data_IF_150737038682
#
_entry.id   IF_150737038682
#
_cell.length_a   1.000
_cell.length_b   1.000
_cell.length_c   1.000
_cell.angle_alpha   90.00
_cell.angle_beta   90.00
_cell.angle_gamma   90.00
#
_symmetry.space_group_name_H-M   'P 1'
#
loop_
_entity.id
_entity.type
_entity.pdbx_description
1 polymer ?
#
# COMPACT_ATOMS: atom_id res chain seq x y z
N UNK A 1 -15.17 -2.77 14.68
CA UNK A 1 -14.51 -3.21 13.89
C UNK A 1 -14.00 -4.47 14.89
N UNK A 2 -14.41 -5.72 14.74
CA UNK A 2 -14.37 -6.81 16.10
C UNK A 2 -13.21 -8.25 14.82
N UNK A 3 -12.21 -8.53 15.61
CA UNK A 3 -10.96 -9.40 14.84
C UNK A 3 -11.08 -10.80 15.59
N UNK A 4 -10.83 -11.47 15.28
CA UNK A 4 -10.99 -12.84 16.27
C UNK A 4 -9.57 -13.46 15.48
N UNK A 5 -8.71 -13.97 16.00
CA UNK A 5 -7.69 -14.83 15.57
C UNK A 5 -7.09 -16.54 16.22
N UNK A 6 -6.90 -17.23 15.45
CA UNK A 6 -6.79 -18.29 16.35
C UNK A 6 -5.69 -18.90 15.86
N UNK A 7 -5.02 -19.69 16.77
CA UNK A 7 -3.58 -20.16 16.54
C UNK A 7 -3.97 -21.95 15.83
N UNK A 8 -3.00 -22.00 14.93
CA UNK A 8 -3.21 -23.10 14.16
C UNK A 8 -1.45 -23.73 14.19
N UNK A 9 -0.91 -24.10 15.42
CA UNK A 9 0.42 -24.46 15.77
C UNK A 9 1.23 -23.52 15.26
N UNK A 10 2.37 -24.12 15.80
CA UNK A 10 4.03 -23.47 16.22
C UNK A 10 3.84 -21.87 16.06
N UNK A 11 3.84 -21.23 14.81
CA UNK A 11 3.76 -19.41 14.87
C UNK A 11 2.50 -19.52 13.61
N UNK A 12 1.39 -20.22 13.09
CA UNK A 12 0.58 -20.29 12.68
C UNK A 12 -0.52 -20.11 12.88
N UNK A 13 -1.52 -18.55 12.63
CA UNK A 13 -2.64 -18.45 13.07
C UNK A 13 -3.77 -17.95 11.53
N UNK A 14 -4.94 -18.30 12.00
CA UNK A 14 -5.99 -17.61 10.94
C UNK A 14 -7.19 -17.23 11.79
N UNK A 15 -7.26 -15.64 11.01
CA UNK A 15 -8.20 -15.12 11.47
C UNK A 15 -9.10 -14.66 10.20
N UNK A 16 -10.02 -13.33 11.01
CA UNK A 16 -10.99 -12.93 10.25
C UNK A 16 -11.46 -11.87 11.18
N UNK A 17 -11.61 -10.89 10.46
CA UNK A 17 -12.69 -8.98 10.87
C UNK A 17 -14.21 -9.02 10.06
N UNK A 18 -14.83 -8.35 10.39
CA UNK A 18 -16.14 -8.03 10.18
C UNK A 18 -16.46 -8.51 8.92
N UNK A 19 -15.58 -8.45 8.08
CA UNK A 19 -15.56 -8.70 6.30
C UNK A 19 -16.06 -10.49 6.25
N UNK A 20 -15.32 -11.17 7.07
CA UNK A 20 -15.80 -12.26 7.30
C UNK A 20 -14.60 -13.29 6.44
N UNK A 21 -13.39 -12.52 5.85
CA UNK A 21 -12.67 -13.56 4.99
C UNK A 21 -11.50 -13.83 5.84
N UNK A 22 -11.30 -14.90 5.83
CA UNK A 22 -10.43 -15.51 6.39
C UNK A 22 -9.04 -15.18 6.02
N UNK A 23 -8.16 -14.68 7.11
CA UNK A 23 -6.27 -14.39 6.98
C UNK A 23 -5.63 -15.37 7.29
N UNK A 24 -4.95 -16.04 6.80
CA UNK A 24 -3.73 -16.80 7.51
C UNK A 24 -2.70 -15.90 7.78
N UNK A 25 -1.86 -16.47 8.68
CA UNK A 25 -0.50 -15.34 9.07
C UNK A 25 0.50 -16.86 9.53
N UNK A 26 1.96 -16.54 9.17
CA UNK A 26 3.16 -17.32 9.74
C UNK A 26 4.18 -16.87 9.67
N UNK A 27 5.33 -17.13 10.32
CA UNK A 27 6.82 -16.46 10.28
C UNK A 27 7.80 -17.38 9.44
N UNK A 28 8.84 -16.79 9.09
CA UNK A 28 10.00 -16.99 8.50
C UNK A 28 10.48 -18.23 9.46
N UNK A 29 10.65 -19.36 8.58
CA UNK A 29 11.21 -20.54 9.41
C UNK A 29 12.33 -20.17 10.37
N UNK A 30 13.08 -18.92 10.13
CA UNK A 30 14.45 -18.98 11.13
C UNK A 30 14.00 -18.71 12.16
N UNK A 31 12.58 -18.39 12.57
CA UNK A 31 12.49 -17.46 13.73
C UNK A 31 11.53 -19.14 14.42
N UNK A 32 11.26 -19.87 13.71
CA UNK A 32 10.20 -21.17 13.80
C UNK A 32 9.14 -21.29 13.08
N UNK A 33 9.02 -20.49 12.35
CA UNK A 33 7.41 -20.33 11.40
C UNK A 33 7.86 -21.59 10.47
N UNK A 34 6.67 -22.07 9.52
CA UNK A 34 6.64 -22.66 8.61
C UNK A 34 6.85 -22.22 7.29
N UNK A 35 6.84 -20.63 7.08
CA UNK A 35 6.32 -19.98 5.66
C UNK A 35 5.63 -20.33 4.82
N UNK A 36 4.37 -20.66 5.42
CA UNK A 36 3.12 -21.01 5.25
C UNK A 36 1.69 -20.40 4.74
N UNK A 37 2.03 -18.95 5.60
CA UNK A 37 1.03 -17.50 5.00
C UNK A 37 1.96 -16.18 5.23
N UNK A 38 1.72 -15.41 4.61
CA UNK A 38 1.75 -13.67 4.89
C UNK A 38 2.20 -13.92 6.17
N UNK A 39 3.67 -12.96 6.58
CA UNK A 39 4.04 -12.43 7.94
C UNK A 39 3.06 -11.03 8.43
N UNK A 40 3.20 -10.79 9.66
CA UNK A 40 2.18 -9.64 9.77
C UNK A 40 2.66 -8.32 9.19
N UNK A 41 3.94 -8.48 9.35
CA UNK A 41 4.54 -7.29 8.39
C UNK A 41 4.21 -6.48 7.32
N UNK A 42 3.89 -7.66 6.38
CA UNK A 42 3.53 -7.46 4.99
C UNK A 42 1.96 -7.52 5.15
N UNK A 43 0.86 -7.51 5.49
CA UNK A 43 -0.17 -7.09 6.08
C UNK A 43 -0.47 -6.00 6.13
N UNK A 44 0.31 -5.20 7.02
CA UNK A 44 0.39 -3.68 7.53
C UNK A 44 1.23 -3.15 6.34
N UNK A 45 2.05 -3.60 4.85
CA UNK A 45 2.36 -2.91 3.94
C UNK A 45 0.96 -3.04 2.72
N UNK A 46 0.31 -4.60 2.80
CA UNK A 46 -0.82 -4.76 1.84
C UNK A 46 -1.48 -3.82 2.45
N UNK A 47 -2.41 -3.48 3.48
CA UNK A 47 -3.34 -2.41 3.95
C UNK A 47 -2.68 -1.19 3.42
N UNK A 48 -1.16 -1.09 3.71
CA UNK A 48 -1.11 0.28 3.11
C UNK A 48 -1.31 0.94 1.67
N UNK A 49 -0.56 -0.34 0.99
CA UNK A 49 -0.64 -0.19 -0.71
C UNK A 49 -2.09 -0.70 -0.90
N UNK A 50 -3.13 -1.36 -0.47
CA UNK A 50 -4.62 -1.33 -0.46
C UNK A 50 -5.47 -0.32 -0.48
N UNK A 51 -5.02 0.51 0.56
CA UNK A 51 -5.74 1.41 0.63
C UNK A 51 -6.02 2.78 0.22
N UNK A 52 -4.59 2.98 -0.34
CA UNK A 52 -4.06 4.25 -1.45
C UNK A 52 -4.76 4.06 -2.21
N UNK A 53 -4.26 2.55 -2.87
CA UNK A 53 -4.49 1.93 -4.25
C UNK A 53 -5.97 2.51 -4.81
N UNK A 54 -7.24 1.68 -3.54
CA UNK A 54 -8.75 1.79 -3.77
C UNK A 54 -9.24 3.00 -4.17
N UNK A 55 -8.50 4.58 -3.42
CA UNK A 55 -9.00 5.69 -3.56
C UNK A 55 -8.31 6.41 -4.64
N UNK A 56 -7.19 6.19 -5.06
CA UNK A 56 -6.39 6.87 -6.30
C UNK A 56 -7.74 5.91 -7.29
N UNK A 57 -7.68 4.80 -7.62
CA UNK A 57 -8.59 4.38 -8.65
C UNK A 57 -9.67 4.76 -8.85
N UNK A 58 -10.29 4.79 -7.65
CA UNK A 58 -11.94 5.03 -7.37
C UNK A 58 -12.06 6.65 -7.84
N UNK A 59 -10.89 7.37 -7.73
CA UNK A 59 -10.70 9.09 -8.03
C UNK A 59 -10.69 9.17 -9.40
N UNK A 60 -9.61 8.16 -10.46
CA UNK A 60 -9.42 8.02 -11.69
C UNK A 60 -10.26 7.94 -12.44
N UNK A 61 -11.23 6.81 -12.00
CA UNK A 61 -12.35 6.52 -12.43
C UNK A 61 -13.44 7.68 -12.26
N UNK A 62 -14.03 8.25 -11.54
CA UNK A 62 -14.69 9.55 -11.46
C UNK A 62 -14.79 10.56 -12.00
N UNK A 63 -12.84 11.01 -12.73
CA UNK A 63 -12.55 11.86 -13.60
C UNK A 63 -12.11 11.18 -15.08
N UNK A 64 -12.77 10.18 -14.79
CA UNK A 64 -13.39 9.91 -16.00
C UNK A 64 -11.60 9.19 -16.86
N UNK A 65 -10.86 9.18 -15.95
CA UNK A 65 -9.48 8.33 -16.99
C UNK A 65 -9.73 7.44 -17.32
N UNK A 66 -9.10 6.91 -18.27
CA UNK A 66 -9.05 5.78 -19.30
C UNK A 66 -7.79 5.18 -18.95
N UNK A 67 -7.84 4.13 -17.78
CA UNK A 67 -7.17 3.45 -16.97
C UNK A 67 -7.68 2.44 -17.15
N UNK A 68 -7.12 1.47 -18.10
CA UNK A 68 -6.69 0.43 -18.69
C UNK A 68 -5.93 -0.88 -17.96
N UNK A 69 -4.98 0.18 -17.04
CA UNK A 69 -4.43 -1.04 -16.02
C UNK A 69 -3.80 -0.53 -14.97
N UNK A 70 -3.87 -0.63 -13.68
CA UNK A 70 -3.36 -0.07 -12.36
C UNK A 70 -2.41 -1.46 -11.76
N UNK A 71 -1.17 -0.64 -11.30
CA UNK A 71 -0.50 -1.55 -10.26
C UNK A 71 0.11 -0.18 -9.35
N UNK A 72 0.13 -1.32 -8.01
CA UNK A 72 0.69 -0.42 -7.06
C UNK A 72 1.72 -1.40 -6.05
N UNK A 73 2.96 -0.96 -5.85
CA UNK A 73 4.50 -1.46 -5.61
C UNK A 73 4.46 -0.71 -4.68
N UNK A 74 4.81 -1.15 -3.32
CA UNK A 74 4.94 -0.81 -2.08
C UNK A 74 6.80 -1.10 -1.70
N UNK A 75 7.23 -0.72 -1.71
CA UNK A 75 9.08 -0.86 -0.71
C UNK A 75 9.13 -0.48 0.38
N UNK A 76 9.37 -1.23 1.64
CA UNK A 76 9.92 -0.43 3.02
C UNK A 76 10.87 -1.28 3.79
N UNK A 77 11.72 -0.29 3.92
CA UNK A 77 12.63 -0.51 4.90
C UNK A 77 12.70 -0.88 5.89
N UNK A 78 13.35 -1.73 6.99
CA UNK A 78 13.38 -1.86 8.11
C UNK A 78 14.01 -1.74 9.25
N UNK A 79 13.93 -1.78 10.50
CA UNK A 79 14.99 -1.24 11.45
C UNK A 79 16.46 -2.65 11.46
N UNK A 80 17.80 -2.15 11.58
CA UNK A 80 18.54 -3.55 11.52
C UNK A 80 18.32 -4.71 12.91
N UNK A 81 18.18 -3.54 14.43
CA UNK A 81 17.73 -4.12 15.30
C UNK A 81 15.91 -4.13 16.08
N UNK A 82 15.82 -5.12 16.72
CA UNK A 82 14.64 -5.25 17.64
C UNK A 82 14.00 -3.81 18.18
N UNK A 83 12.93 -3.63 18.20
CA UNK A 83 12.06 -3.67 17.20
C UNK A 83 12.33 -3.56 15.67
N UNK A 84 12.08 -4.45 14.89
CA UNK A 84 12.48 -4.46 13.21
C UNK A 84 10.84 -3.83 12.80
N UNK A 85 10.69 -2.26 13.04
CA UNK A 85 9.96 -1.46 12.88
C UNK A 85 10.17 -1.13 11.04
N UNK A 86 9.09 -0.03 10.73
CA UNK A 86 8.94 0.52 9.09
C UNK A 86 10.53 1.47 9.87
N UNK A 87 11.20 1.92 8.76
CA UNK A 87 11.95 2.64 9.03
C UNK A 87 11.79 4.19 7.86
N UNK A 88 11.09 3.52 6.63
CA UNK A 88 10.89 3.97 5.23
C UNK A 88 9.91 3.37 4.69
N UNK A 89 8.55 4.23 3.29
CA UNK A 89 8.27 3.46 2.33
C UNK A 89 8.59 4.19 1.43
N UNK A 90 8.46 3.51 0.15
CA UNK A 90 7.81 3.80 -0.77
C UNK A 90 6.63 3.41 -1.83
N UNK A 91 5.69 4.45 -1.91
CA UNK A 91 4.91 3.85 -2.70
C UNK A 91 4.53 4.16 -4.30
N UNK A 92 4.56 3.24 -5.11
CA UNK A 92 4.65 3.94 -6.98
C UNK A 92 3.58 3.37 -7.32
N UNK A 93 2.47 4.35 -8.03
CA UNK A 93 1.43 4.01 -8.69
C UNK A 93 1.79 4.27 -10.14
N UNK A 94 1.54 2.97 -10.98
CA UNK A 94 1.92 2.48 -11.81
C UNK A 94 0.28 2.71 -12.76
N UNK A 95 0.26 4.03 -13.58
CA UNK A 95 -1.03 3.97 -14.39
C UNK A 95 -0.73 3.39 -15.70
N UNK A 96 -1.54 2.63 -16.33
CA UNK A 96 -1.55 2.36 -18.02
C UNK A 96 -3.22 2.65 -18.24
N UNK A 97 -2.47 3.75 -19.55
CA UNK A 97 -4.00 4.17 -20.12
C UNK A 97 -3.87 4.84 -21.29
N UNK A 98 -5.01 5.35 -21.99
CA UNK A 98 -4.69 6.21 -22.67
C UNK A 98 -5.08 7.32 -22.81
N UNK A 99 -4.12 8.50 -22.53
CA UNK A 99 -4.28 9.82 -22.43
C UNK A 99 -4.79 10.39 -20.59
N UNK A 100 -3.85 9.21 -20.09
CA UNK A 100 -4.19 9.85 -18.60
C UNK A 100 -3.31 11.01 -18.68
N UNK A 101 -4.26 11.88 -17.94
CA UNK A 101 -3.79 13.11 -17.37
C UNK A 101 -3.14 13.12 -15.75
N UNK A 102 -1.71 13.25 -16.42
CA UNK A 102 -1.48 13.78 -15.17
C UNK A 102 -1.44 14.49 -13.52
N UNK A 103 -2.16 15.62 -13.92
CA UNK A 103 -3.08 16.50 -13.17
C UNK A 103 -3.94 15.94 -12.54
N UNK A 104 -4.90 14.83 -13.06
CA UNK A 104 -5.72 13.78 -12.59
C UNK A 104 -5.31 12.60 -11.71
N UNK A 105 -4.19 12.23 -11.91
CA UNK A 105 -3.50 11.54 -11.41
C UNK A 105 -2.71 12.12 -9.95
N UNK A 106 -1.81 13.34 -9.89
CA UNK A 106 -1.49 13.70 -8.77
C UNK A 106 -3.19 14.11 -8.30
N UNK A 107 -3.91 14.82 -8.37
CA UNK A 107 -5.02 15.14 -7.86
C UNK A 107 -5.54 13.90 -6.90
N UNK A 108 -5.38 12.64 -7.36
CA UNK A 108 -6.15 11.54 -7.28
C UNK A 108 -4.89 10.86 -5.66
N UNK A 109 -3.73 11.14 -6.14
CA UNK A 109 -2.98 10.55 -4.95
C UNK A 109 -3.05 11.57 -3.66
N UNK A 110 -2.94 13.02 -3.91
CA UNK A 110 -3.14 14.00 -2.73
C UNK A 110 -4.38 14.14 -2.23
N UNK A 111 -5.76 13.68 -2.58
CA UNK A 111 -6.80 13.53 -2.11
C UNK A 111 -6.69 12.00 -0.81
N UNK A 112 -6.15 10.93 -2.06
CA UNK A 112 -6.35 9.68 -0.90
C UNK A 112 -5.40 10.16 0.23
N UNK A 113 -4.27 10.57 0.10
CA UNK A 113 -2.95 11.00 1.64
C UNK A 113 -3.63 11.83 2.51
N UNK A 114 -4.69 12.69 1.83
CA UNK A 114 -4.70 13.86 3.01
C UNK A 114 -6.17 13.74 3.43
N UNK A 115 -6.76 12.97 2.55
CA UNK A 115 -8.52 13.13 3.26
C UNK A 115 -8.73 11.60 3.42
N UNK A 116 -8.67 10.88 2.52
CA UNK A 116 -9.60 9.66 2.30
C UNK A 116 -8.27 8.10 3.42
N UNK A 117 -7.67 7.98 2.69
CA UNK A 117 -6.62 6.66 3.53
C UNK A 117 -6.15 6.76 5.18
N UNK A 118 -6.93 6.00 5.87
CA UNK A 118 -7.12 6.31 7.24
C UNK A 118 -5.43 5.61 7.65
N UNK A 119 -5.34 4.76 6.23
CA UNK A 119 -3.95 3.94 6.61
C UNK A 119 -2.32 4.74 6.83
N UNK A 120 -2.55 5.33 5.69
CA UNK A 120 -1.83 6.66 5.30
C UNK A 120 -1.34 7.58 6.47
N UNK A 121 -3.16 8.08 6.88
CA UNK A 121 -2.60 8.99 8.28
C UNK A 121 -2.41 8.59 9.65
N UNK A 122 -2.46 7.18 10.00
CA UNK A 122 -1.68 6.84 10.68
C UNK A 122 -0.67 6.62 10.35
N UNK A 123 -0.14 5.68 9.13
CA UNK A 123 1.37 5.56 9.18
C UNK A 123 2.49 6.15 9.13
N UNK A 124 2.17 7.49 8.53
CA UNK A 124 2.59 8.83 7.85
C UNK A 124 2.90 9.06 9.37
N UNK A 125 2.89 9.07 10.43
CA UNK A 125 2.70 9.62 11.59
C UNK A 125 4.28 8.65 12.19
N UNK A 126 4.31 7.36 11.85
CA UNK A 126 5.65 6.47 12.57
C UNK A 126 6.26 6.76 11.79
N UNK A 127 6.97 7.08 10.14
CA UNK A 127 7.75 6.66 9.63
C UNK A 127 7.32 7.76 7.96
N UNK A 128 8.46 8.09 7.66
CA UNK A 128 8.53 8.72 6.05
C UNK A 128 7.97 7.71 5.09
N UNK A 129 7.03 8.29 4.18
CA UNK A 129 6.36 7.39 3.19
C UNK A 129 6.42 8.34 1.74
N UNK A 130 7.12 7.78 0.92
CA UNK A 130 7.19 8.76 -0.43
C UNK A 130 6.32 7.78 -1.12
N UNK A 131 5.60 9.25 -2.17
CA UNK A 131 4.61 8.62 -3.07
C UNK A 131 5.63 9.08 -4.88
N UNK A 132 5.53 7.86 -5.58
CA UNK A 132 5.89 7.83 -6.89
C UNK A 132 4.95 7.81 -7.66
N UNK A 133 4.52 7.92 -8.61
CA UNK A 133 3.87 7.53 -9.75
C UNK A 133 4.39 7.18 -11.40
N UNK A 134 4.18 6.91 -12.61
CA UNK A 134 4.08 6.43 -13.74
C UNK A 134 2.96 6.42 -14.41
N UNK A 135 3.08 7.30 -15.26
CA UNK A 135 2.25 7.37 -16.51
C UNK A 135 2.56 6.50 -17.62
N UNK A 136 2.31 5.22 -18.56
CA UNK A 136 2.20 4.65 -19.22
C UNK A 136 1.42 4.50 -20.35
N UNK A 137 1.61 4.53 -21.66
CA UNK A 137 0.41 4.33 -22.89
C UNK A 137 -0.11 3.03 -22.83
N UNK A 138 -1.03 3.02 -23.21
CA UNK A 138 -1.30 1.63 -24.04
C UNK A 138 -0.38 0.65 -25.10
N UNK A 139 0.64 1.71 -26.09
CA UNK A 139 1.62 1.04 -26.21
C UNK A 139 3.10 0.82 -25.64
N UNK A 140 3.00 0.99 -24.12
CA UNK A 140 3.78 0.75 -23.34
C UNK A 140 5.02 1.83 -23.70
N UNK A 141 4.92 2.77 -23.68
CA UNK A 141 5.56 3.92 -23.69
C UNK A 141 5.41 4.65 -22.66
N UNK A 142 6.27 5.04 -21.32
CA UNK A 142 6.47 6.17 -20.90
C UNK A 142 6.01 7.40 -20.97
N UNK A 143 5.29 8.00 -20.59
CA UNK A 143 4.90 9.24 -20.59
C UNK A 143 5.04 10.10 -19.56
N UNK A 144 4.83 9.98 -18.51
CA UNK A 144 5.57 10.60 -17.66
C UNK A 144 5.72 9.94 -15.90
N UNK A 145 6.53 10.03 -15.16
CA UNK A 145 7.17 9.58 -13.90
C UNK A 145 7.26 10.95 -13.15
N UNK A 146 6.80 10.47 -12.20
CA UNK A 146 7.54 12.17 -10.97
C UNK A 146 7.00 11.39 -9.55
N UNK A 147 6.74 12.08 -8.78
CA UNK A 147 6.84 12.48 -7.05
C UNK A 147 5.79 13.37 -6.49
N UNK A 148 4.74 12.59 -5.84
CA UNK A 148 4.35 13.65 -4.95
C UNK A 148 4.62 14.31 -3.78
N UNK A 149 4.69 15.21 -3.28
CA UNK A 149 5.28 15.87 -2.40
C UNK A 149 4.71 15.77 -0.88
N UNK A 150 5.22 14.90 -0.06
CA UNK A 150 4.93 14.15 1.28
C UNK A 150 5.11 15.24 2.17
N UNK A 151 4.03 15.53 3.08
CA UNK A 151 4.30 16.64 3.82
C UNK A 151 5.75 16.01 4.87
N UNK A 152 6.30 17.01 5.40
CA UNK A 152 7.01 16.17 6.29
C UNK A 152 6.13 16.35 7.71
N UNK A 153 6.82 14.84 8.46
CA UNK A 153 6.20 14.76 9.72
C UNK A 153 5.83 16.02 10.52
N UNK A 154 5.16 15.83 11.29
CA UNK A 154 4.91 17.30 11.70
C UNK A 154 5.69 16.84 13.19
N UNK A 155 6.80 17.25 13.30
CA UNK A 155 7.96 17.57 14.97
C UNK A 155 6.98 17.78 15.86
#
# INVERSE_FOLDING_TARGET
MDLTLNWRGRLAFEGAADSGYIQKLDADGSVGGENSAARPMEYIALGLAGCTAMDVISILQKKRQSVTSFQVRLHAERASEQPKVFTKAVIEYIIIGNKVNEAAVLRAIELSVENYCPVYAMLSKAFPIELHYRIIDDSSNLIKVGTYPAKPPAI
#
